data_IF_261858706668
#
_entry.id   IF_261858706668
#
_cell.length_a   1.000
_cell.length_b   1.000
_cell.length_c   1.000
_cell.angle_alpha   90.00
_cell.angle_beta   90.00
_cell.angle_gamma   90.00
#
_symmetry.space_group_name_H-M   'P 1'
#
loop_
_entity.id
_entity.type
_entity.pdbx_description
1 polymer ?
#
# COMPACT_ATOMS: atom_id res chain seq x y z
N UNK A 1 -2.07 -21.33 10.10
CA UNK A 1 -2.78 -20.69 9.97
C UNK A 1 -2.50 -19.22 9.90
N UNK A 2 -2.26 -18.54 8.81
CA UNK A 2 -1.50 -17.45 8.26
C UNK A 2 -2.37 -16.53 9.00
N UNK A 3 -1.95 -15.53 9.66
CA UNK A 3 -2.87 -14.85 10.32
C UNK A 3 -3.19 -13.71 9.31
N UNK A 4 -4.01 -12.98 9.63
CA UNK A 4 -5.05 -12.06 8.50
C UNK A 4 -4.11 -10.85 8.25
N UNK A 5 -3.26 -10.44 9.26
CA UNK A 5 -2.42 -9.30 9.24
C UNK A 5 -1.03 -9.57 8.45
N UNK A 6 -0.76 -11.02 8.52
CA UNK A 6 0.88 -11.14 7.64
C UNK A 6 0.18 -10.98 5.76
N UNK A 7 -1.08 -11.59 5.63
CA UNK A 7 -1.43 -10.99 4.08
C UNK A 7 -1.16 -9.51 3.68
N UNK A 8 -1.90 -9.21 4.41
CA UNK A 8 -1.65 -7.20 4.52
C UNK A 8 -0.29 -7.37 4.28
N UNK A 9 0.59 -7.60 5.49
CA UNK A 9 1.92 -7.33 5.25
C UNK A 9 2.45 -7.59 3.43
N UNK A 10 2.29 -8.88 3.25
CA UNK A 10 2.89 -9.33 1.86
C UNK A 10 2.23 -8.48 0.94
N UNK A 11 1.18 -8.49 0.93
CA UNK A 11 0.52 -7.55 -0.51
C UNK A 11 0.64 -5.83 -0.23
N UNK A 12 1.30 -5.76 0.90
CA UNK A 12 1.47 -3.86 0.87
C UNK A 12 2.84 -3.79 0.57
N UNK A 13 3.70 -4.84 0.89
CA UNK A 13 5.30 -5.42 0.38
C UNK A 13 5.34 -4.93 -1.32
N UNK A 14 4.61 -6.28 -1.71
CA UNK A 14 4.17 -5.97 -3.20
C UNK A 14 3.71 -4.78 -3.90
N UNK A 15 2.97 -3.66 -3.20
CA UNK A 15 2.63 -2.65 -3.70
C UNK A 15 4.16 -1.55 -3.79
N UNK A 16 4.69 -1.65 -2.48
CA UNK A 16 6.03 -1.23 -2.53
C UNK A 16 6.54 -1.45 -3.62
N UNK A 17 7.22 -2.27 -3.85
CA UNK A 17 8.06 -2.52 -4.96
C UNK A 17 7.29 -2.55 -6.47
N UNK A 18 6.00 -2.44 -6.90
CA UNK A 18 5.49 -2.24 -7.89
C UNK A 18 5.43 -0.83 -7.87
N UNK A 19 5.39 0.19 -7.13
CA UNK A 19 5.73 1.68 -7.26
C UNK A 19 7.02 2.04 -7.14
N UNK A 20 7.79 1.31 -6.53
CA UNK A 20 9.85 1.55 -6.86
C UNK A 20 10.05 1.84 -7.94
N UNK A 21 9.44 0.08 -8.78
CA UNK A 21 9.96 -0.24 -9.63
C UNK A 21 9.03 1.11 -10.79
N UNK A 22 8.30 1.25 -10.97
CA UNK A 22 7.52 2.30 -11.59
C UNK A 22 8.56 3.85 -11.04
N UNK A 23 8.96 4.17 -10.48
CA UNK A 23 9.78 5.22 -10.19
C UNK A 23 8.89 6.40 -9.84
N UNK A 24 7.57 5.55 -9.00
CA UNK A 24 6.51 6.51 -8.40
C UNK A 24 6.52 6.78 -7.17
N UNK A 25 6.79 8.20 -6.31
CA UNK A 25 6.67 8.89 -5.33
C UNK A 25 5.91 8.35 -3.93
N UNK A 26 5.34 8.03 -2.74
CA UNK A 26 4.24 7.86 -2.32
C UNK A 26 3.16 8.99 -2.27
N UNK A 27 4.09 10.48 -2.58
CA UNK A 27 2.90 11.25 -2.36
C UNK A 27 2.32 11.37 -3.71
N UNK A 28 3.18 11.28 -4.93
CA UNK A 28 1.81 11.04 -6.19
C UNK A 28 0.95 9.64 -6.51
N UNK A 29 0.97 9.09 -5.63
CA UNK A 29 -0.03 8.02 -5.52
C UNK A 29 -0.90 7.97 -4.67
N UNK A 30 -0.69 8.76 -3.79
CA UNK A 30 -1.38 9.32 -2.53
C UNK A 30 -2.43 9.91 -3.02
N UNK A 31 -1.75 10.87 -3.75
CA UNK A 31 -2.51 12.32 -4.55
C UNK A 31 -3.67 11.42 -5.75
N UNK A 32 -3.12 10.12 -6.19
CA UNK A 32 -4.16 9.53 -7.25
C UNK A 32 -5.00 8.76 -6.35
N UNK A 33 -5.34 8.56 -5.73
CA UNK A 33 -5.88 7.88 -4.80
C UNK A 33 -6.33 8.72 -3.95
N UNK A 34 -6.69 9.89 -3.54
CA UNK A 34 -7.42 11.19 -3.15
C UNK A 34 -6.75 10.21 -1.58
N UNK A 35 -5.72 10.06 -1.13
CA UNK A 35 -5.92 10.34 0.37
C UNK A 35 -4.44 10.74 1.17
N UNK A 36 -4.38 10.87 2.05
CA UNK A 36 -2.65 11.61 2.77
C UNK A 36 -2.35 10.52 2.74
N UNK A 37 -0.89 10.88 2.39
CA UNK A 37 0.09 10.03 2.16
C UNK A 37 0.40 9.33 3.40
N UNK A 38 0.76 9.49 4.44
CA UNK A 38 0.75 8.52 5.80
C UNK A 38 -0.30 7.43 5.87
N UNK A 39 -1.48 7.96 5.14
CA UNK A 39 -2.60 6.33 4.83
C UNK A 39 -2.07 5.92 3.74
N UNK A 40 -1.67 5.92 3.16
CA UNK A 40 -0.55 5.43 2.05
C UNK A 40 0.44 4.62 1.95
N UNK A 41 1.33 5.37 3.09
CA UNK A 41 2.06 4.75 3.84
C UNK A 41 1.90 3.38 4.16
N UNK A 42 0.82 3.79 5.25
CA UNK A 42 0.32 2.30 5.96
C UNK A 42 -0.15 1.09 5.18
N UNK A 43 -0.60 1.44 4.55
CA UNK A 43 -1.13 0.61 3.01
C UNK A 43 0.17 -0.63 2.83
N UNK A 44 1.04 0.27 2.12
CA UNK A 44 2.31 -0.09 2.14
C UNK A 44 2.80 -1.00 2.91
N UNK A 45 2.76 -0.72 4.67
CA UNK A 45 3.54 -1.30 5.53
C UNK A 45 2.76 -2.28 6.23
N UNK A 46 1.72 -2.31 5.22
CA UNK A 46 0.74 -3.68 6.07
C UNK A 46 -0.39 -3.68 7.29
N UNK A 47 -0.37 -1.98 7.69
CA UNK A 47 -1.23 -1.16 9.52
C UNK A 47 -2.24 -1.74 9.32
N UNK A 48 -2.73 -0.96 7.92
CA UNK A 48 -4.46 -0.65 7.90
C UNK A 48 -4.76 -1.43 6.28
N UNK A 49 -6.00 -2.08 6.51
CA UNK A 49 -6.36 -3.37 5.05
C UNK A 49 -6.44 -1.61 3.94
N UNK A 50 -5.64 -2.31 2.80
CA UNK A 50 -5.83 -1.35 1.57
C UNK A 50 -7.16 -1.95 0.71
N UNK A 51 -7.86 -0.75 0.51
CA UNK A 51 -9.72 -0.99 -0.22
C UNK A 51 -9.13 -2.03 -1.36
N UNK A 52 -9.85 -2.98 -1.64
CA UNK A 52 -10.06 -3.91 -2.94
C UNK A 52 -10.44 -2.96 -4.37
N UNK A 53 -11.04 -1.98 -4.07
CA UNK A 53 -11.11 -1.00 -5.30
C UNK A 53 -9.70 -0.25 -5.33
N UNK A 54 -8.85 -0.23 -4.61
CA UNK A 54 -7.13 -0.16 -4.83
C UNK A 54 -6.28 -1.00 -6.07
N UNK A 55 -6.66 -2.19 -5.67
CA UNK A 55 -5.77 -3.31 -6.66
C UNK A 55 -6.68 -3.67 -7.52
#
# INVERSE_FOLDING_TARGET
>A
MVKMSDVNKDIGMRIRELRELSDITTEEIAKELDVDEETYISYENGIIDIPASFL
#
